data_IF_374019056873
#
_entry.id   IF_374019056873
#
_cell.length_a   1.000
_cell.length_b   1.000
_cell.length_c   1.000
_cell.angle_alpha   90.00
_cell.angle_beta   90.00
_cell.angle_gamma   90.00
#
_symmetry.space_group_name_H-M   'P 1'
#
loop_
_entity.id
_entity.type
_entity.pdbx_description
1 polymer ?
#
# COMPACT_ATOMS: atom_id res chain seq x y z
N UNK A 1 -7.68 25.65 8.76
CA UNK A 1 -8.59 24.85 8.96
C UNK A 1 -8.34 24.16 10.42
N UNK A 2 -8.90 23.72 10.96
CA UNK A 2 -8.67 22.13 11.79
C UNK A 2 -9.31 21.29 11.53
N UNK A 3 -7.96 20.15 11.72
CA UNK A 3 -7.84 18.64 10.56
C UNK A 3 -7.61 17.68 11.96
N UNK A 4 -8.39 16.64 11.87
CA UNK A 4 -8.01 15.81 13.20
C UNK A 4 -6.53 15.03 12.54
N UNK A 5 -5.61 14.65 13.37
CA UNK A 5 -4.39 14.27 13.39
C UNK A 5 -4.29 12.60 13.58
N UNK A 6 -4.93 12.70 15.25
CA UNK A 6 -4.99 11.19 15.66
C UNK A 6 -6.03 10.94 17.01
N UNK A 7 -6.30 10.16 17.02
CA UNK A 7 -7.04 9.94 18.17
C UNK A 7 -6.33 9.00 19.57
N UNK A 8 -7.15 8.63 20.87
CA UNK A 8 -6.34 7.53 21.79
C UNK A 8 -6.62 5.99 21.16
N UNK A 9 -5.37 5.65 21.60
CA UNK A 9 -5.54 4.06 20.91
C UNK A 9 -4.82 3.01 21.25
N UNK A 10 -4.48 2.02 20.41
CA UNK A 10 -3.46 1.00 20.57
C UNK A 10 -3.31 0.36 18.84
N UNK A 11 -1.79 -0.24 19.02
CA UNK A 11 -1.17 -0.32 17.46
C UNK A 11 -0.52 -1.81 18.12
N UNK A 12 -0.44 -3.08 17.32
CA UNK A 12 0.13 -3.99 17.01
C UNK A 12 1.49 -3.75 16.12
N UNK A 13 3.18 -3.38 16.80
CA UNK A 13 4.01 -3.29 15.70
C UNK A 13 4.54 -4.22 15.75
N UNK A 14 4.08 -5.48 16.00
CA UNK A 14 4.97 -6.78 15.89
C UNK A 14 5.73 -7.14 14.16
N UNK A 15 4.43 -6.61 13.46
CA UNK A 15 4.83 -6.54 12.01
C UNK A 15 5.95 -5.80 11.41
N UNK A 16 6.11 -4.47 12.29
CA UNK A 16 7.21 -3.50 11.99
C UNK A 16 8.62 -3.77 12.40
N UNK A 17 8.26 -4.18 13.95
CA UNK A 17 9.56 -3.63 14.91
C UNK A 17 9.35 -5.09 15.74
N UNK A 18 10.38 -5.94 15.56
CA UNK A 18 10.64 -7.83 16.23
C UNK A 18 10.62 -7.59 17.84
N UNK A 19 11.22 -6.29 18.18
CA UNK A 19 11.31 -5.56 19.74
C UNK A 19 9.74 -5.09 20.39
N UNK A 20 9.46 -4.86 19.53
CA UNK A 20 7.54 -4.65 19.73
C UNK A 20 6.58 -5.65 19.66
N UNK A 21 7.02 -6.95 20.78
CA UNK A 21 6.22 -7.88 20.74
C UNK A 21 4.77 -7.95 21.43
N UNK A 22 4.40 -6.76 22.15
CA UNK A 22 3.40 -6.28 22.23
C UNK A 22 2.42 -5.08 21.86
N UNK A 23 1.12 -4.88 21.99
CA UNK A 23 0.94 -3.49 21.36
C UNK A 23 1.15 -2.61 22.36
N UNK A 24 1.86 -0.95 21.32
CA UNK A 24 1.45 -0.26 22.45
C UNK A 24 0.19 0.50 22.32
N UNK A 25 0.21 1.30 22.99
CA UNK A 25 -1.01 2.10 24.26
C UNK A 25 -0.72 3.28 24.20
N UNK A 26 -1.36 4.43 23.75
CA UNK A 26 -1.29 5.73 23.80
C UNK A 26 -2.59 6.13 24.23
N UNK A 27 -2.81 7.03 25.61
CA UNK A 27 -4.02 7.72 26.40
C UNK A 27 -4.04 9.13 26.35
N UNK A 28 -5.04 9.83 26.87
CA UNK A 28 -5.47 11.05 26.21
C UNK A 28 -4.25 11.81 26.80
N UNK A 29 -3.49 11.45 28.25
CA UNK A 29 -2.35 11.89 28.86
C UNK A 29 -1.29 12.16 27.98
N UNK A 30 -0.59 10.91 27.14
CA UNK A 30 0.11 10.93 26.08
C UNK A 30 0.02 11.99 24.87
N UNK A 31 -1.22 12.23 24.68
CA UNK A 31 -1.68 13.08 23.71
C UNK A 31 -1.38 14.45 24.03
N UNK A 32 -1.85 14.77 25.19
CA UNK A 32 -1.39 16.28 25.96
C UNK A 32 0.04 16.56 25.82
N UNK A 33 1.29 15.88 25.97
CA UNK A 33 2.40 15.81 26.41
C UNK A 33 2.89 16.38 24.66
N UNK A 34 2.36 16.05 23.61
CA UNK A 34 2.79 16.75 22.09
C UNK A 34 2.09 18.22 22.24
N UNK A 35 0.96 18.47 23.17
CA UNK A 35 0.85 19.96 22.98
C UNK A 35 1.74 20.54 23.53
N UNK A 36 1.94 19.55 25.11
CA UNK A 36 3.17 20.82 26.42
C UNK A 36 4.63 20.71 25.69
N UNK A 37 4.68 19.66 24.60
CA UNK A 37 6.23 19.89 23.82
C UNK A 37 6.06 20.69 22.50
N UNK A 38 4.94 20.94 22.38
CA UNK A 38 4.71 21.91 20.59
C UNK A 38 5.67 22.83 21.25
N UNK A 39 6.31 23.45 20.33
CA UNK A 39 7.17 25.05 20.22
C UNK A 39 7.05 25.89 19.56
N UNK A 40 5.86 25.14 18.46
CA UNK A 40 5.62 26.10 17.17
C UNK A 40 5.61 25.21 16.11
N UNK A 41 5.34 25.72 14.89
CA UNK A 41 4.84 25.38 13.61
C UNK A 41 5.21 23.94 13.11
N UNK A 42 4.90 22.64 13.17
CA UNK A 42 5.46 21.15 12.75
C UNK A 42 5.72 21.10 11.31
N UNK A 43 6.52 20.79 10.55
CA UNK A 43 6.68 20.21 9.28
C UNK A 43 5.51 19.21 8.83
N UNK A 44 4.98 20.05 7.55
CA UNK A 44 3.84 19.15 6.77
C UNK A 44 5.08 18.15 5.32
N UNK A 45 5.07 16.82 5.31
CA UNK A 45 5.76 16.73 4.34
C UNK A 45 4.97 15.82 3.21
N UNK A 46 5.21 15.44 2.07
CA UNK A 46 4.61 14.79 0.87
C UNK A 46 4.68 13.33 1.43
N UNK A 47 3.28 13.00 1.08
CA UNK A 47 3.42 11.10 2.06
C UNK A 47 4.50 10.70 3.12
N UNK A 48 5.54 10.58 2.86
CA UNK A 48 6.10 9.96 3.89
C UNK A 48 7.63 10.39 4.02
N UNK A 49 7.60 10.94 2.89
CA UNK A 49 9.33 11.66 2.77
C UNK A 49 9.25 12.45 3.39
N UNK A 50 10.68 12.83 3.30
CA UNK A 50 11.62 14.49 3.97
C UNK A 50 10.90 15.65 2.99
N UNK A 51 10.33 15.37 1.67
CA UNK A 51 9.72 16.44 1.37
C UNK A 51 8.92 17.62 1.63
N UNK A 52 8.99 18.31 2.11
CA UNK A 52 8.32 19.82 2.89
C UNK A 52 7.45 20.17 1.89
N UNK A 53 6.40 20.61 2.45
CA UNK A 53 5.07 20.82 1.87
C UNK A 53 4.06 22.58 2.83
N UNK A 54 4.75 22.25 3.59
CA UNK A 54 3.96 23.18 4.33
C UNK A 54 4.35 23.40 6.04
N UNK A 55 3.47 23.89 6.81
CA UNK A 55 4.16 24.12 8.05
C UNK A 55 2.15 24.22 8.81
N UNK A 56 2.16 22.99 9.66
CA UNK A 56 1.22 23.11 10.58
C UNK A 56 1.05 23.21 11.74
N UNK A 57 0.02 24.17 12.23
CA UNK A 57 -0.41 25.16 13.71
C UNK A 57 -1.09 25.06 14.54
N UNK A 58 -1.26 25.70 15.86
CA UNK A 58 -2.15 25.48 16.60
C UNK A 58 -2.81 23.75 17.42
N UNK A 59 -1.45 22.72 17.40
CA UNK A 59 -2.15 21.48 17.78
C UNK A 59 -2.43 21.88 18.90
N UNK A 60 -4.10 21.15 19.30
CA UNK A 60 -4.47 20.97 20.59
C UNK A 60 -5.58 20.03 20.49
N UNK A 61 -5.52 19.46 21.80
CA UNK A 61 -6.17 18.03 22.19
C UNK A 61 -7.82 18.24 22.58
N UNK A 62 -8.87 17.63 21.99
CA UNK A 62 -9.63 17.99 22.55
C UNK A 62 -10.55 16.98 23.46
N UNK A 63 -10.31 17.00 24.68
CA UNK A 63 -10.41 16.20 26.09
C UNK A 63 -12.05 15.56 25.72
N UNK A 64 -13.17 16.11 24.84
CA UNK A 64 -14.21 15.27 24.67
C UNK A 64 -14.57 14.53 23.74
N UNK A 65 -13.69 14.82 22.74
CA UNK A 65 -13.25 14.19 21.70
C UNK A 65 -12.35 12.79 22.06
N UNK A 66 -11.41 12.88 22.85
CA UNK A 66 -10.22 11.98 22.98
C UNK A 66 -9.22 12.06 21.32
N UNK A 67 -8.98 13.32 20.63
CA UNK A 67 -8.90 13.73 19.77
C UNK A 67 -7.46 14.77 19.87
N UNK A 68 -6.19 14.60 18.68
CA UNK A 68 -5.73 15.31 18.95
C UNK A 68 -5.57 16.14 17.20
N UNK A 69 -5.76 17.89 17.45
CA UNK A 69 -6.09 18.16 16.21
C UNK A 69 -4.94 19.70 15.86
N UNK A 70 -4.76 19.63 14.35
CA UNK A 70 -3.51 20.73 13.32
C UNK A 70 -4.18 21.48 12.83
N UNK A 71 -4.25 22.63 12.94
CA UNK A 71 -4.77 23.43 11.88
C UNK A 71 -3.52 23.57 10.73
N UNK A 72 -4.19 23.30 9.28
CA UNK A 72 -2.83 23.36 8.09
C UNK A 72 -3.00 24.63 7.04
N UNK A 73 -2.29 24.59 6.62
CA UNK A 73 -2.66 26.09 6.15
C UNK A 73 -3.81 25.96 4.55
N UNK A 74 -4.50 26.89 4.31
CA UNK A 74 -5.45 26.87 3.27
C UNK A 74 -5.12 26.25 2.31
N UNK A 75 -3.93 27.11 1.64
CA UNK A 75 -3.26 26.45 0.11
C UNK A 75 -2.98 24.75 -0.15
N UNK A 76 -2.94 24.08 0.74
CA UNK A 76 -2.81 22.60 0.88
C UNK A 76 -3.59 21.99 0.34
N UNK A 77 -3.15 21.12 -0.64
CA UNK A 77 -4.14 20.60 -1.10
C UNK A 77 -4.32 19.22 -0.83
N UNK A 78 -5.50 18.73 0.38
CA UNK A 78 -5.91 17.78 1.11
C UNK A 78 -6.55 16.89 0.14
N UNK A 79 -7.04 17.31 -1.16
CA UNK A 79 -8.30 16.55 -2.04
C UNK A 79 -7.76 15.10 -1.87
N UNK A 80 -8.69 14.06 -1.39
CA UNK A 80 -8.14 12.51 -0.91
C UNK A 80 -6.85 12.03 -0.41
N UNK A 81 -6.57 12.97 0.59
CA UNK A 81 -5.44 12.54 1.49
C UNK A 81 -5.91 12.78 2.92
N UNK A 82 -5.18 12.14 3.81
CA UNK A 82 -5.26 12.32 5.73
C UNK A 82 -3.86 12.85 5.88
N UNK A 83 -4.27 12.92 7.06
CA UNK A 83 -2.72 12.88 7.88
C UNK A 83 -2.14 12.18 8.56
N UNK A 84 -0.69 11.69 8.81
CA UNK A 84 0.08 10.65 8.94
C UNK A 84 0.93 11.09 9.46
N UNK A 85 0.59 11.10 11.22
CA UNK A 85 1.70 11.64 12.67
C UNK A 85 2.57 10.76 12.83
N UNK A 86 3.80 11.46 12.35
CA UNK A 86 5.21 10.93 13.07
C UNK A 86 5.85 11.00 14.25
N UNK A 87 5.70 10.17 15.45
CA UNK A 87 6.07 10.43 17.00
C UNK A 87 7.18 10.43 17.38
N UNK A 88 8.50 11.15 17.95
CA UNK A 88 9.42 10.29 18.85
C UNK A 88 8.56 9.89 19.93
N UNK A 89 8.88 8.58 20.43
CA UNK A 89 8.40 8.32 21.98
C UNK A 89 9.22 7.16 22.45
N UNK A 90 9.24 7.32 24.00
CA UNK A 90 10.11 6.39 24.86
C UNK A 90 9.06 5.81 25.60
N UNK A 91 8.71 4.32 25.18
CA UNK A 91 7.86 3.26 26.03
C UNK A 91 8.65 3.03 27.08
N UNK A 92 7.74 2.06 27.97
CA UNK A 92 7.38 1.69 28.63
C UNK A 92 6.80 0.36 29.23
N UNK A 93 7.80 -0.56 29.58
CA UNK A 93 7.19 -1.61 29.60
C UNK A 93 5.87 -2.16 30.85
N UNK A 94 4.53 -2.51 30.59
CA UNK A 94 3.13 -2.53 31.53
C UNK A 94 3.37 -3.55 31.51
N UNK A 95 3.85 -4.63 30.97
CA UNK A 95 3.52 -5.77 31.07
C UNK A 95 3.03 -6.87 29.90
N UNK A 96 1.71 -6.35 29.69
CA UNK A 96 0.92 -6.91 28.80
C UNK A 96 0.90 -6.11 27.35
N UNK A 97 1.41 -4.97 27.50
CA UNK A 97 1.22 -3.40 26.19
C UNK A 97 2.81 -2.78 27.11
N UNK A 98 2.91 -2.17 25.96
CA UNK A 98 4.21 -0.90 25.90
C UNK A 98 3.03 0.38 26.31
N UNK A 99 3.25 0.88 27.08
CA UNK A 99 2.70 2.74 27.33
C UNK A 99 4.05 3.68 26.98
N UNK A 100 3.43 4.44 26.89
CA UNK A 100 4.23 6.09 26.55
C UNK A 100 4.66 6.24 27.66
N UNK A 101 6.10 6.61 27.88
CA UNK A 101 6.75 7.19 28.85
C UNK A 101 6.51 9.18 28.55
N UNK A 102 7.30 9.03 27.06
CA UNK A 102 7.41 10.52 26.01
C UNK A 102 6.87 10.30 24.79
N UNK A 103 6.10 11.30 24.62
CA UNK A 103 5.88 11.50 23.23
C UNK A 103 6.02 13.05 22.86
N UNK A 104 6.62 13.06 21.53
CA UNK A 104 6.59 14.50 20.80
C UNK A 104 6.21 14.15 19.35
N UNK A 105 5.86 14.93 18.56
CA UNK A 105 5.35 15.14 17.39
C UNK A 105 6.79 15.64 16.46
N UNK A 106 7.07 15.05 15.33
CA UNK A 106 8.28 15.14 14.33
C UNK A 106 8.08 16.18 13.40
N UNK A 107 6.88 14.94 12.77
CA UNK A 107 5.86 16.05 11.36
C UNK A 107 4.97 15.29 11.00
N UNK A 108 4.32 15.34 10.11
CA UNK A 108 2.87 15.14 9.90
C UNK A 108 3.08 14.73 8.17
N UNK A 109 2.79 13.61 7.67
CA UNK A 109 2.38 13.24 6.42
C UNK A 109 1.38 13.60 5.64
N UNK A 110 1.19 14.37 4.74
CA UNK A 110 -0.21 14.21 4.18
C UNK A 110 -0.03 13.10 2.69
N UNK A 111 -0.64 12.07 2.82
CA UNK A 111 -0.90 10.71 1.85
C UNK A 111 -2.49 10.96 1.57
N UNK A 112 -2.53 9.57 0.06
CA UNK A 112 -3.27 8.94 0.30
C UNK A 112 -3.64 7.90 1.76
N UNK A 113 -2.47 7.39 1.78
CA UNK A 113 -2.44 6.07 2.70
C UNK A 113 -2.41 6.71 4.14
N UNK A 114 -2.45 7.07 4.97
CA UNK A 114 -2.40 7.70 5.96
C UNK A 114 -2.30 6.79 7.18
N UNK A 115 -1.34 6.82 7.19
CA UNK A 115 -0.88 5.78 9.30
C UNK A 115 -1.49 6.53 10.53
N UNK A 116 -2.30 5.33 11.00
CA UNK A 116 -2.22 5.80 12.66
C UNK A 116 -1.18 6.75 13.53
N UNK A 117 -0.58 6.02 13.53
CA UNK A 117 0.53 6.83 13.92
C UNK A 117 2.30 6.06 13.86
N UNK A 118 3.62 7.08 13.06
CA UNK A 118 4.59 6.07 12.90
C UNK A 118 5.69 6.23 14.14
N UNK A 119 5.60 5.76 14.70
CA UNK A 119 6.85 5.71 15.92
C UNK A 119 8.31 5.45 15.40
N UNK A 120 9.21 6.60 16.14
CA UNK A 120 10.64 6.74 16.20
C UNK A 120 11.29 6.40 17.39
N UNK A 121 12.53 5.76 16.95
CA UNK A 121 13.38 5.76 17.58
C UNK A 121 12.84 5.42 19.78
N UNK A 122 12.06 4.37 19.56
CA UNK A 122 11.16 3.76 20.54
C UNK A 122 12.59 2.87 21.34
N UNK A 123 12.78 3.62 22.53
CA UNK A 123 13.47 2.81 23.46
C UNK A 123 12.51 2.48 24.65
N UNK A 124 12.71 1.18 24.73
CA UNK A 124 11.73 0.50 26.02
C UNK A 124 12.58 0.83 27.38
N UNK A 125 11.90 1.80 28.57
CA UNK A 125 12.31 1.88 29.44
C UNK A 125 12.16 0.45 30.31
N UNK A 126 13.45 0.00 31.02
CA UNK A 126 13.17 -1.27 32.34
C UNK A 126 13.42 -2.89 31.61
N UNK A 127 14.58 -2.72 30.24
CA UNK A 127 15.01 -4.02 29.75
C UNK A 127 16.44 -3.92 30.94
N UNK A 128 16.36 -4.42 32.15
CA UNK A 128 16.77 -5.42 33.23
C UNK A 128 16.88 -6.93 32.97
N UNK A 129 17.92 -7.12 31.92
CA UNK A 129 18.26 -9.20 31.58
C UNK A 129 17.90 -9.76 32.82
N UNK A 130 16.51 -10.44 32.60
CA UNK A 130 16.33 -11.24 33.63
C UNK A 130 16.91 -13.15 32.35
N UNK A 131 17.90 -13.63 32.86
CA UNK A 131 17.69 -15.01 32.10
C UNK A 131 17.89 -16.09 33.12
N UNK A 132 16.66 -16.75 33.98
CA UNK A 132 16.26 -18.46 33.32
C UNK A 132 16.63 -19.09 34.25
N UNK A 133 15.85 -19.62 35.35
CA UNK A 133 16.01 -20.61 36.02
C UNK A 133 16.83 -21.89 35.70
N UNK A 134 17.12 -22.64 35.94
CA UNK A 134 17.46 -24.17 35.79
C UNK A 134 17.73 -25.05 37.20
N UNK A 135 16.77 -25.64 37.68
CA UNK A 135 16.87 -26.07 38.97
C UNK A 135 17.80 -28.07 38.76
N UNK A 136 17.74 -28.32 40.08
CA UNK A 136 18.22 -30.00 40.11
C UNK A 136 19.49 -30.54 40.40
N UNK A 137 20.36 -31.52 40.85
CA UNK A 137 20.16 -32.28 42.05
C UNK A 137 21.56 -32.39 42.51
N UNK A 138 22.12 -32.58 43.89
CA UNK A 138 21.88 -33.47 44.56
C UNK A 138 23.07 -34.34 45.20
N UNK A 139 23.42 -34.82 45.98
CA UNK A 139 24.20 -35.20 47.13
C UNK A 139 26.01 -35.70 46.44
N UNK A 140 27.13 -35.84 47.12
CA UNK A 140 27.66 -35.83 48.98
C UNK A 140 28.79 -36.25 49.00
N UNK A 141 29.31 -35.83 50.14
CA UNK A 141 30.29 -36.86 50.06
C UNK A 141 31.98 -36.26 50.71
N UNK A 142 32.44 -35.93 52.47
CA UNK A 142 33.48 -35.66 52.54
C UNK A 142 34.85 -36.19 52.36
N UNK A 143 36.38 -35.88 52.94
CA UNK A 143 36.90 -35.22 54.30
C UNK A 143 37.87 -34.46 54.36
N UNK A 144 37.94 -33.13 55.31
CA UNK A 144 38.81 -32.55 55.38
C UNK A 144 40.40 -33.03 55.73
N UNK A 145 41.39 -31.99 55.58
CA UNK A 145 42.76 -32.38 56.22
C UNK A 145 42.52 -31.17 57.51
N UNK A 146 43.50 -31.38 58.63
CA UNK A 146 43.32 -30.48 59.82
C UNK A 146 44.27 -29.70 59.60
N UNK A 147 44.17 -28.17 60.10
CA UNK A 147 45.05 -27.43 60.96
C UNK A 147 46.75 -27.04 60.81
N UNK A 148 46.53 -25.45 60.35
CA UNK A 148 47.96 -24.75 61.10
C UNK A 148 47.60 -24.09 61.13
N UNK A 149 47.91 -23.06 62.23
CA UNK A 149 47.37 -21.78 62.69
C UNK A 149 48.17 -20.81 62.02
N UNK A 150 46.86 -19.70 61.45
CA UNK A 150 47.35 -19.06 61.43
C UNK A 150 47.94 -17.89 61.80
N UNK A 151 48.90 -17.32 61.50
CA UNK A 151 50.14 -16.17 61.32
C UNK A 151 49.37 -14.89 61.50
N UNK A 152 49.80 -14.27 62.39
CA UNK A 152 48.70 -12.64 62.32
C UNK A 152 49.10 -12.23 61.06
N UNK A 153 48.02 -12.46 59.83
CA UNK A 153 47.55 -12.23 58.24
C UNK A 153 47.23 -10.69 58.92
N UNK A 154 48.43 -9.55 58.82
CA UNK A 154 48.20 -7.98 58.57
C UNK A 154 46.54 -7.92 58.19
N UNK A 155 45.49 -7.46 58.58
CA UNK A 155 44.26 -7.34 58.18
C UNK A 155 43.96 -6.59 57.10
N UNK A 156 44.74 -5.56 56.65
CA UNK A 156 44.94 -4.48 55.63
C UNK A 156 45.45 -5.00 54.89
N UNK A 157 46.09 -6.41 53.96
CA UNK A 157 46.82 -6.55 52.99
C UNK A 157 45.15 -7.43 51.88
N UNK A 158 44.60 -8.14 53.46
CA UNK A 158 43.32 -8.45 52.48
C UNK A 158 42.67 -7.65 52.57
N UNK A 159 42.42 -6.87 52.83
CA UNK A 159 40.91 -5.65 52.14
C UNK A 159 41.61 -5.41 50.85
N UNK A 160 43.00 -4.93 50.85
CA UNK A 160 43.18 -4.53 49.55
C UNK A 160 43.48 -5.52 48.61
N UNK A 161 43.81 -6.68 48.63
CA UNK A 161 43.81 -7.57 47.59
C UNK A 161 42.16 -8.10 46.88
N UNK A 162 41.02 -8.00 48.23
CA UNK A 162 39.85 -8.31 48.44
C UNK A 162 39.00 -6.86 47.07
N UNK A 163 39.53 -5.39 47.52
CA UNK A 163 39.02 -5.12 46.74
C UNK A 163 39.51 -4.65 45.23
N UNK A 164 40.73 -5.30 44.62
CA UNK A 164 41.23 -5.57 43.87
C UNK A 164 40.53 -6.34 43.01
N UNK A 165 40.38 -7.57 43.38
CA UNK A 165 39.37 -8.27 43.09
C UNK A 165 38.15 -8.15 42.82
N UNK A 166 37.72 -7.40 42.97
CA UNK A 166 36.15 -6.49 42.98
C UNK A 166 36.14 -5.81 41.51
N UNK A 167 37.54 -5.38 41.96
CA UNK A 167 37.48 -4.01 40.26
C UNK A 167 38.00 -5.12 39.00
N UNK A 168 38.84 -6.06 39.44
CA UNK A 168 38.72 -6.87 38.29
C UNK A 168 37.24 -7.29 37.68
N UNK A 169 36.78 -8.13 38.60
CA UNK A 169 35.41 -8.73 38.37
C UNK A 169 34.60 -7.60 37.65
N UNK A 170 34.64 -6.18 38.29
CA UNK A 170 33.55 -5.18 37.64
C UNK A 170 34.22 -4.89 36.44
N UNK A 171 35.30 -4.83 35.98
CA UNK A 171 36.27 -5.03 34.48
C UNK A 171 36.31 -5.74 33.44
N UNK A 172 35.71 -7.02 34.10
CA UNK A 172 34.83 -8.43 32.97
C UNK A 172 33.90 -7.95 32.72
N UNK A 173 33.56 -7.35 33.32
CA UNK A 173 31.83 -7.20 33.54
C UNK A 173 31.58 -6.36 32.06
N UNK A 174 31.60 -5.53 32.60
CA UNK A 174 32.92 -4.32 31.41
C UNK A 174 32.98 -4.19 30.37
N UNK A 175 33.99 -5.40 29.73
CA UNK A 175 34.14 -6.04 28.43
C UNK A 175 33.09 -7.17 28.17
N UNK A 176 32.34 -7.78 28.81
CA UNK A 176 31.88 -8.72 28.61
C UNK A 176 29.99 -7.35 28.01
N UNK A 177 29.90 -6.69 28.36
CA UNK A 177 29.18 -5.84 27.66
C UNK A 177 28.97 -4.98 26.59
N UNK A 178 30.78 -4.49 26.18
CA UNK A 178 31.28 -4.03 25.15
C UNK A 178 31.69 -5.25 23.85
N UNK A 179 31.51 -6.46 24.06
CA UNK A 179 32.07 -7.42 23.30
C UNK A 179 30.62 -7.62 22.66
N UNK A 180 28.85 -7.85 23.68
CA UNK A 180 27.84 -7.50 23.37
C UNK A 180 27.89 -6.59 22.24
N UNK A 181 27.57 -5.41 22.65
CA UNK A 181 27.57 -4.13 21.47
C UNK A 181 28.46 -4.04 20.29
N UNK A 182 29.67 -4.89 20.31
CA UNK A 182 30.17 -4.71 19.18
C UNK A 182 29.51 -5.80 17.81
N UNK A 183 29.31 -7.18 18.85
CA UNK A 183 28.25 -7.73 17.92
C UNK A 183 26.88 -7.44 17.83
N UNK A 184 26.17 -6.32 18.15
CA UNK A 184 24.87 -5.70 17.90
C UNK A 184 25.22 -5.35 16.58
N UNK A 185 26.34 -4.00 16.62
CA UNK A 185 26.69 -2.79 15.60
C UNK A 185 27.29 -3.89 14.64
N UNK A 186 27.51 -5.14 14.29
CA UNK A 186 28.33 -6.01 13.73
C UNK A 186 26.66 -6.51 12.48
N UNK A 187 25.83 -6.87 13.52
CA UNK A 187 24.30 -7.21 12.91
C UNK A 187 23.87 -5.85 12.06
N UNK A 188 23.78 -4.99 12.51
CA UNK A 188 23.62 -3.64 12.37
C UNK A 188 24.20 -3.32 10.94
N UNK A 189 25.39 -3.40 11.20
CA UNK A 189 26.43 -3.13 9.39
C UNK A 189 26.10 -4.21 8.52
N UNK A 190 25.58 -5.27 8.67
CA UNK A 190 25.10 -6.26 7.46
C UNK A 190 23.36 -5.59 7.40
N UNK A 191 22.60 -5.15 7.87
CA UNK A 191 21.61 -4.68 7.67
C UNK A 191 21.88 -3.54 7.01
N UNK A 192 22.64 -2.24 7.12
CA UNK A 192 23.35 -1.50 5.99
C UNK A 192 23.24 -1.68 4.83
N UNK A 193 24.62 -3.08 4.94
CA UNK A 193 24.62 -3.66 3.73
C UNK A 193 23.16 -3.88 2.46
N UNK A 194 22.54 -4.67 3.31
CA UNK A 194 21.34 -5.32 2.48
C UNK A 194 20.58 -4.24 2.13
N UNK A 195 20.57 -3.26 2.86
CA UNK A 195 19.75 -1.87 2.38
C UNK A 195 20.33 -0.75 1.30
N UNK A 196 21.89 -1.36 1.56
CA UNK A 196 22.43 -0.46 0.31
C UNK A 196 22.53 -0.84 -1.07
N UNK A 197 22.31 -2.54 -0.82
CA UNK A 197 21.96 -2.92 -2.10
C UNK A 197 20.69 -3.14 -2.74
N UNK A 198 19.75 -2.79 -1.88
CA UNK A 198 18.26 -2.93 -2.06
C UNK A 198 18.07 -1.45 -3.11
N UNK A 199 18.51 -0.26 -2.22
CA UNK A 199 18.74 1.04 -3.08
C UNK A 199 19.48 0.79 -4.48
N UNK A 200 20.37 0.31 -4.54
CA UNK A 200 20.72 0.12 -6.22
C UNK A 200 20.49 -0.35 -7.30
N UNK A 201 19.72 -1.83 -6.54
CA UNK A 201 18.85 -2.36 -7.66
C UNK A 201 17.26 -1.88 -8.13
N UNK A 202 16.56 -0.92 -6.76
CA UNK A 202 16.09 -0.02 -6.80
C UNK A 202 16.32 1.13 -8.00
N UNK A 203 17.38 1.72 -7.79
CA UNK A 203 18.01 2.62 -8.87
C UNK A 203 18.33 2.42 -10.15
N UNK A 204 18.36 1.13 -10.78
CA UNK A 204 18.67 0.64 -11.41
C UNK A 204 17.65 0.30 -12.05
N UNK A 205 16.30 -0.43 -11.75
CA UNK A 205 15.11 -0.23 -12.21
C UNK A 205 14.40 1.14 -12.14
N UNK A 206 14.85 2.32 -11.74
CA UNK A 206 14.22 3.47 -11.78
C UNK A 206 14.49 3.93 -13.43
N UNK A 207 15.97 3.90 -13.39
CA UNK A 207 17.33 4.15 -14.16
C UNK A 207 16.10 3.65 -16.04
N UNK A 208 16.04 2.20 -15.61
CA UNK A 208 15.42 1.34 -16.64
C UNK A 208 13.90 1.96 -17.04
N UNK A 209 13.16 2.72 -16.29
CA UNK A 209 11.58 2.85 -16.51
C UNK A 209 11.23 3.52 -18.06
N UNK A 210 12.13 4.08 -18.45
CA UNK A 210 11.69 4.89 -19.73
C UNK A 210 11.87 3.90 -20.78
N UNK A 211 12.87 2.89 -20.93
CA UNK A 211 12.71 1.74 -21.94
C UNK A 211 11.54 0.53 -21.65
N UNK A 212 11.02 0.80 -20.32
CA UNK A 212 10.01 0.28 -19.88
C UNK A 212 8.78 0.24 -20.53
N UNK A 213 8.58 1.84 -20.19
CA UNK A 213 7.25 2.84 -20.68
C UNK A 213 7.31 2.55 -22.17
N UNK A 214 8.79 2.70 -23.24
CA UNK A 214 8.66 2.75 -24.51
C UNK A 214 8.55 1.73 -24.98
N UNK A 215 8.46 0.22 -24.82
CA UNK A 215 8.36 -0.92 -24.83
C UNK A 215 6.67 -1.38 -24.28
N UNK A 216 6.17 -0.92 -23.73
CA UNK A 216 4.52 -0.51 -22.90
C UNK A 216 3.85 0.24 -23.85
N UNK A 217 4.03 1.24 -24.77
CA UNK A 217 3.65 2.14 -25.78
C UNK A 217 3.54 1.37 -26.82
N UNK A 218 4.69 0.46 -27.22
CA UNK A 218 4.86 -0.27 -28.52
C UNK A 218 3.90 -1.15 -28.48
N UNK A 219 4.09 -2.34 -27.25
CA UNK A 219 3.10 -3.19 -27.00
C UNK A 219 1.38 -2.85 -27.18
N UNK A 220 1.29 -1.36 -26.39
CA UNK A 220 0.02 -0.63 -26.59
C UNK A 220 -0.77 -0.37 -28.55
N UNK A 221 0.53 -0.05 -28.79
CA UNK A 221 0.23 0.28 -30.39
C UNK A 221 0.15 -0.36 -31.09
N UNK A 222 0.38 -1.87 -31.27
CA UNK A 222 0.37 -3.30 -31.47
C UNK A 222 -0.49 -3.86 -31.47
N UNK A 223 -1.28 -3.97 -30.03
CA UNK A 223 -2.31 -4.07 -29.83
C UNK A 223 -3.68 -3.34 -30.51
N UNK A 224 -3.44 -2.19 -30.22
CA UNK A 224 -4.54 -1.20 -30.82
C UNK A 224 -4.89 -1.46 -32.43
N UNK A 225 -3.62 -1.20 -33.24
CA UNK A 225 -3.42 -2.04 -34.73
C UNK A 225 -4.13 -3.31 -34.73
N UNK A 226 -3.87 -4.28 -33.70
CA UNK A 226 -4.47 -5.34 -34.14
C UNK A 226 -5.91 -5.63 -33.77
N UNK A 227 -6.63 -4.79 -32.90
CA UNK A 227 -7.64 -4.41 -32.90
C UNK A 227 -8.38 -4.17 -34.15
N UNK A 228 -7.69 -2.97 -34.60
CA UNK A 228 -8.55 -2.17 -35.81
C UNK A 228 -8.85 -3.05 -36.82
N UNK A 229 -7.62 -3.98 -37.24
CA UNK A 229 -7.69 -4.95 -38.17
C UNK A 229 -9.09 -5.71 -37.75
N UNK A 230 -9.21 -6.24 -36.76
CA UNK A 230 -10.04 -6.82 -36.31
C UNK A 230 -11.36 -6.38 -36.49
N UNK A 231 -11.61 -5.02 -36.16
CA UNK A 231 -12.98 -4.10 -36.61
C UNK A 231 -12.93 -4.10 -37.90
N UNK A 232 -12.41 -3.93 -38.37
CA UNK A 232 -11.92 -3.47 -40.09
C UNK A 232 -12.56 -4.96 -40.42
N UNK A 233 -11.99 -6.36 -40.12
CA UNK A 233 -12.83 -7.58 -40.82
C UNK A 233 -13.96 -7.50 -40.64
N UNK A 234 -14.73 -7.10 -39.25
CA UNK A 234 -15.74 -7.26 -38.55
C UNK A 234 -17.35 -7.21 -39.10
N UNK A 235 -16.67 -5.58 -39.30
CA UNK A 235 -17.97 -4.79 -39.31
C UNK A 235 -17.66 -4.13 -40.71
N UNK A 236 -16.56 -4.28 -41.84
CA UNK A 236 -16.29 -4.02 -43.19
C UNK A 236 -16.29 -2.54 -43.04
N UNK A 237 -15.28 -2.06 -41.71
CA UNK A 237 -14.98 -1.04 -41.66
C UNK A 237 -13.14 -0.40 -42.55
N UNK A 238 -13.27 1.06 -42.74
CA UNK A 238 -11.78 1.31 -43.27
C UNK A 238 -11.29 2.44 -42.42
N UNK A 239 -10.49 2.18 -41.87
CA UNK A 239 -9.96 2.93 -40.20
C UNK A 239 -9.14 3.96 -41.21
N UNK A 240 -8.62 3.83 -41.88
CA UNK A 240 -7.74 4.52 -42.38
C UNK A 240 -8.24 5.50 -43.81
N UNK A 241 -9.54 5.59 -44.65
CA UNK A 241 -9.98 5.98 -45.75
C UNK A 241 -11.36 6.87 -45.16
N UNK A 242 -11.78 6.05 -44.32
CA UNK A 242 -13.09 6.71 -43.79
C UNK A 242 -13.68 7.31 -42.75
N UNK A 243 -13.27 8.74 -42.58
CA UNK A 243 -13.63 9.16 -41.11
C UNK A 243 -14.71 9.39 -39.99
N UNK A 244 -15.77 8.44 -40.67
CA UNK A 244 -17.34 8.44 -39.22
C UNK A 244 -16.47 6.70 -38.63
N UNK A 245 -16.04 5.84 -40.17
CA UNK A 245 -15.81 4.63 -39.34
C UNK A 245 -14.60 4.35 -38.60
N UNK A 246 -13.12 5.42 -38.73
CA UNK A 246 -12.40 5.61 -38.07
C UNK A 246 -13.32 6.20 -36.18
N UNK A 247 -13.96 7.10 -36.32
CA UNK A 247 -14.50 7.60 -35.14
C UNK A 247 -15.10 6.33 -34.66
N UNK A 248 -15.88 5.36 -35.51
CA UNK A 248 -16.20 4.30 -34.93
C UNK A 248 -15.38 3.31 -34.52
N UNK A 249 -14.48 3.01 -34.38
CA UNK A 249 -13.30 2.17 -34.08
C UNK A 249 -12.48 3.04 -32.86
N UNK A 250 -12.23 4.21 -33.02
CA UNK A 250 -11.32 5.22 -32.20
C UNK A 250 -12.60 4.77 -30.47
N UNK A 251 -13.76 4.68 -31.17
CA UNK A 251 -14.39 5.10 -29.74
C UNK A 251 -14.80 3.48 -29.30
N UNK A 252 -14.56 2.33 -30.22
CA UNK A 252 -14.67 1.01 -29.87
C UNK A 252 -13.12 0.60 -28.92
N UNK A 253 -12.00 1.16 -29.31
CA UNK A 253 -10.91 1.29 -28.71
C UNK A 253 -10.79 1.58 -27.37
N UNK A 254 -11.29 2.78 -27.40
CA UNK A 254 -11.20 3.74 -25.70
C UNK A 254 -12.62 3.20 -24.69
N UNK A 255 -12.94 2.02 -25.26
CA UNK A 255 -14.36 1.54 -24.77
C UNK A 255 -15.79 2.76 -24.71
N UNK A 256 -15.63 3.75 -25.44
CA UNK A 256 -16.98 4.61 -24.88
C UNK A 256 -18.25 3.79 -26.45
N UNK A 257 -18.57 2.86 -25.36
CA UNK A 257 -19.58 2.59 -27.04
C UNK A 257 -21.00 2.38 -25.95
N UNK A 258 -22.07 3.18 -26.49
CA UNK A 258 -23.43 3.52 -25.81
C UNK A 258 -24.22 2.73 -27.02
N UNK A 259 -25.39 2.65 -26.32
CA UNK A 259 -26.56 1.98 -26.89
C UNK A 259 -26.82 1.72 -27.99
N UNK A 260 -26.34 3.09 -28.74
CA UNK A 260 -27.01 3.70 -29.88
C UNK A 260 -25.50 3.25 -31.00
N UNK A 261 -24.75 3.40 -31.04
CA UNK A 261 -23.32 2.90 -31.43
C UNK A 261 -23.57 1.07 -31.65
N UNK A 262 -23.79 0.21 -30.58
CA UNK A 262 -24.18 -0.92 -30.84
C UNK A 262 -25.23 -1.26 -31.44
N UNK A 263 -26.14 -0.94 -31.41
CA UNK A 263 -26.83 -0.93 -32.70
C UNK A 263 -27.11 -0.78 -33.72
N UNK A 264 -26.15 0.50 -33.83
CA UNK A 264 -25.64 0.83 -35.97
C UNK A 264 -24.53 -0.27 -36.01
N UNK A 265 -23.63 -1.12 -35.37
CA UNK A 265 -22.54 -1.94 -35.46
C UNK A 265 -23.82 -3.24 -35.84
N UNK A 266 -25.26 -3.59 -34.52
CA UNK A 266 -25.46 -4.65 -35.15
C UNK A 266 -26.19 -4.53 -36.50
N UNK A 267 -27.06 -3.43 -36.94
CA UNK A 267 -27.39 -3.21 -38.77
C UNK A 267 -26.54 -3.58 -39.52
N UNK A 268 -25.23 -2.65 -38.79
CA UNK A 268 -23.99 -3.02 -40.29
C UNK A 268 -23.90 -4.45 -40.38
N UNK A 269 -23.55 -5.14 -39.21
CA UNK A 269 -23.24 -6.60 -39.40
C UNK A 269 -24.48 -7.27 -40.18
N UNK A 270 -25.98 -7.17 -39.53
CA UNK A 270 -26.90 -7.82 -40.40
C UNK A 270 -26.84 -7.94 -42.22
N UNK A 271 -26.34 -6.64 -42.28
CA UNK A 271 -26.69 -6.28 -44.15
C UNK A 271 -25.51 -6.65 -44.52
N UNK A 272 -23.88 -6.95 -43.69
CA UNK A 272 -23.22 -7.74 -44.29
C UNK A 272 -23.13 -8.94 -44.73
N UNK A 273 -24.12 -9.39 -43.27
CA UNK A 273 -24.65 -11.34 -43.64
C UNK A 273 -25.58 -11.17 -44.90
N UNK A 274 -26.44 -10.51 -44.77
CA UNK A 274 -27.67 -10.25 -45.84
C UNK A 274 -26.87 -10.20 -47.28
N UNK A 275 -25.81 -9.33 -47.98
CA UNK A 275 -25.31 -9.44 -48.93
C UNK A 275 -24.33 -10.52 -49.52
N UNK A 276 -23.64 -11.58 -48.31
CA UNK A 276 -23.11 -12.49 -48.55
C UNK A 276 -23.83 -13.65 -48.82
N UNK A 277 -25.08 -13.78 -48.50
CA UNK A 277 -26.26 -14.98 -48.94
C UNK A 277 -26.99 -14.77 -49.92
N UNK A 278 -26.67 -13.56 -50.77
CA UNK A 278 -27.13 -13.55 -52.49
C UNK A 278 -26.90 -14.37 -53.89
N UNK A 279 -25.32 -14.78 -53.24
CA UNK A 279 -25.28 -16.33 -54.46
C UNK A 279 -25.71 -17.41 -54.02
N UNK A 280 -27.09 -17.51 -55.17
CA UNK A 280 -28.18 -18.11 -55.31
C UNK A 280 -27.34 -19.55 -56.09
N UNK A 281 -28.03 -20.70 -56.23
CA UNK A 281 -28.64 -21.16 -57.23
C UNK A 281 -30.03 -22.08 -57.33
N UNK A 282 -30.34 -21.89 -58.30
CA UNK A 282 -31.31 -22.29 -59.38
C UNK A 282 -32.95 -21.98 -59.16
N UNK A 283 -33.67 -22.02 -60.76
CA UNK A 283 -34.06 -20.89 -60.74
C UNK A 283 -35.43 -21.82 -61.19
N UNK A 284 -37.05 -21.57 -61.48
CA UNK A 284 -37.72 -21.41 -62.61
C UNK A 284 -38.95 -20.74 -62.18
N UNK A 285 -39.09 -20.31 -63.71
CA UNK A 285 -40.00 -19.93 -64.41
C UNK A 285 -41.01 -18.48 -64.32
N UNK A 286 -41.23 -17.41 -64.94
CA UNK A 286 -42.46 -16.82 -65.03
C UNK A 286 -43.86 -16.74 -65.33
N UNK A 287 -44.79 -16.61 -64.85
CA UNK A 287 -46.08 -16.25 -65.48
C UNK A 287 -47.10 -16.52 -64.21
N UNK A 288 -48.17 -15.08 -64.32
CA UNK A 288 -48.49 -14.06 -64.97
C UNK A 288 -50.25 -13.55 -64.11
N UNK A 289 -50.49 -12.35 -64.72
CA UNK A 289 -51.58 -12.41 -63.97
C UNK A 289 -51.95 -10.37 -62.70
N UNK A 290 -51.96 -9.54 -63.24
CA UNK A 290 -52.66 -8.52 -63.75
C UNK A 290 -52.76 -7.51 -62.51
N UNK A 291 -53.60 -6.79 -62.40
CA UNK A 291 -54.31 -5.30 -63.39
C UNK A 291 -53.84 -4.30 -62.34
N UNK A 292 -53.85 -3.13 -63.52
CA UNK A 292 -53.67 -1.64 -62.69
C UNK A 292 -54.65 -0.95 -61.79
N UNK A 293 -53.94 0.01 -60.75
CA UNK A 293 -53.84 1.33 -60.59
C UNK A 293 -53.46 1.83 -58.93
N UNK A 294 -53.31 3.17 -59.08
CA UNK A 294 -53.36 4.13 -58.56
C UNK A 294 -51.68 4.63 -57.90
N UNK A 295 -51.48 5.55 -58.12
CA UNK A 295 -50.58 6.69 -57.29
C UNK A 295 -51.18 6.95 -55.85
N UNK A 296 -50.10 6.10 -54.78
CA UNK A 296 -50.53 7.15 -53.75
C UNK A 296 -48.89 6.52 -52.71
N UNK A 297 -48.18 7.72 -51.74
CA UNK A 297 -47.42 8.38 -51.03
C UNK A 297 -47.09 6.74 -50.03
N UNK A 298 -46.29 6.95 -49.39
CA UNK A 298 -45.91 6.41 -47.96
C UNK A 298 -46.37 5.31 -47.77
N UNK A 299 -44.95 4.83 -47.06
CA UNK A 299 -44.64 3.42 -46.42
C UNK A 299 -43.90 1.88 -47.01
N UNK A 300 -42.90 2.26 -47.35
CA UNK A 300 -42.16 0.80 -47.31
C UNK A 300 -41.69 0.02 -46.15
N UNK A 301 -42.94 -1.10 -45.96
CA UNK A 301 -42.91 -2.15 -44.45
C UNK A 301 -42.06 -3.23 -44.74
N UNK A 302 -41.38 -3.21 -45.25
CA UNK A 302 -40.05 -3.99 -45.30
C UNK A 302 -38.55 -3.91 -44.59
N UNK A 303 -39.12 -3.13 -43.70
CA UNK A 303 -37.98 -2.83 -42.52
C UNK A 303 -37.81 -4.52 -41.65
N UNK A 304 -36.77 -4.42 -41.76
CA UNK A 304 -37.05 -6.14 -40.57
C UNK A 304 -37.81 -5.78 -39.41
N UNK A 305 -38.66 -6.15 -38.89
CA UNK A 305 -39.43 -5.64 -37.86
C UNK A 305 -38.91 -6.89 -36.90
N UNK A 306 -37.90 -7.28 -35.81
CA UNK A 306 -37.55 -8.07 -34.67
C UNK A 306 -38.94 -8.62 -34.43
N UNK A 307 -39.40 -9.62 -34.02
CA UNK A 307 -40.68 -9.61 -33.48
C UNK A 307 -40.60 -10.61 -32.13
N UNK A 308 -39.31 -11.28 -32.21
CA UNK A 308 -38.91 -12.02 -30.33
C UNK A 308 -38.15 -11.57 -29.66
N UNK A 309 -38.40 -11.08 -28.44
CA UNK A 309 -36.70 -10.59 -27.39
C UNK A 309 -36.07 -12.17 -27.31
N UNK A 310 -36.15 -12.89 -28.13
CA UNK A 310 -35.23 -14.39 -28.10
C UNK A 310 -34.01 -14.06 -29.14
N UNK A 311 -34.29 -13.73 -30.16
CA UNK A 311 -32.89 -13.31 -31.18
C UNK A 311 -32.44 -12.19 -30.63
N UNK A 312 -32.93 -11.37 -30.07
CA UNK A 312 -31.92 -10.21 -29.39
C UNK A 312 -31.15 -10.40 -28.71
N UNK A 313 -31.16 -11.72 -27.54
CA UNK A 313 -30.65 -12.43 -26.42
C UNK A 313 -29.88 -13.23 -26.60
N UNK A 314 -30.02 -13.93 -27.80
CA UNK A 314 -28.91 -14.94 -28.63
C UNK A 314 -27.79 -13.76 -29.55
N UNK A 315 -27.89 -12.48 -29.76
CA UNK A 315 -27.39 -11.82 -30.50
C UNK A 315 -26.15 -11.22 -29.29
N UNK A 316 -26.39 -10.85 -28.56
CA UNK A 316 -25.49 -10.14 -27.15
C UNK A 316 -24.72 -11.29 -26.32
N UNK A 317 -25.28 -12.77 -26.32
CA UNK A 317 -24.62 -13.64 -25.92
C UNK A 317 -23.15 -13.82 -27.48
N UNK A 318 -23.57 -13.98 -28.27
CA UNK A 318 -22.48 -14.39 -29.49
C UNK A 318 -21.63 -13.01 -29.34
N UNK A 319 -21.88 -11.79 -28.95
CA UNK A 319 -21.39 -11.11 -28.65
C UNK A 319 -20.32 -11.40 -27.22
N UNK A 320 -20.46 -12.19 -26.41
CA UNK A 320 -19.56 -12.53 -25.49
C UNK A 320 -20.15 -11.78 -24.13
N UNK A 321 -21.17 -10.92 -24.34
CA UNK A 321 -21.50 -10.19 -23.11
C UNK A 321 -22.64 -11.10 -22.03
N UNK A 322 -22.08 -11.71 -21.35
CA UNK A 322 -22.70 -12.39 -20.06
C UNK A 322 -23.21 -11.47 -19.49
N UNK A 323 -24.99 -11.08 -19.46
CA UNK A 323 -25.58 -10.43 -18.56
C UNK A 323 -25.54 -11.79 -17.04
N UNK A 324 -24.27 -11.30 -16.37
CA UNK A 324 -24.68 -11.48 -14.75
C UNK A 324 -25.44 -10.64 -14.14
N UNK A 325 -26.20 -11.00 -13.61
CA UNK A 325 -27.54 -10.12 -13.11
C UNK A 325 -27.19 -9.76 -12.41
N UNK A 326 -27.53 -8.04 -12.19
CA UNK A 326 -27.83 -6.74 -11.39
C UNK A 326 -28.43 -7.81 -9.77
#
# INVERSE_FOLDING_TARGET
>A
MKHELFEVGSYDYSDLDGRLNKPVKWTAEDLKQITENYRGGIPLTSEHDRVYIGIGNNIVFEEDKGKLFIDLPDELDMKGKGLSPKVDVLLKDNGDSFGIDTMSLIDVGVTKNPRKITLLNSEITGETGETGETGGTGETGNPEPTSQPPEPQNPDVNVATNLLLEKLQGKDAEIGKLQEEINSLKKESKKYDKIKKSIEENKEFINNKEDILNELSELRKHENERKIKEYEAKYNFNYNENAQDKEIIDKLLSGDVDMELMEKLAERRIKIEASNDISTPGGRNPQNSGDVGETGSTGDENAPSFTTREEYNKILKDMGFNRTRI
#
